data_IF_042881736436
#
_entry.id   IF_042881736436
#
_cell.length_a   1.000
_cell.length_b   1.000
_cell.length_c   1.000
_cell.angle_alpha   90.00
_cell.angle_beta   90.00
_cell.angle_gamma   90.00
#
_symmetry.space_group_name_H-M   'P 1'
#
loop_
_entity.id
_entity.type
_entity.pdbx_description
1 polymer ?
#
# COMPACT_ATOMS: atom_id res chain seq x y z
N UNK A 1 -40.85 -42.39 24.85
CA UNK A 1 -41.00 -41.41 24.02
C UNK A 1 -39.43 -41.01 24.68
N UNK A 2 -38.53 -41.02 23.52
CA UNK A 2 -37.08 -40.33 23.43
C UNK A 2 -37.03 -39.41 22.50
N UNK A 3 -36.98 -38.08 23.08
CA UNK A 3 -36.76 -36.83 22.82
C UNK A 3 -35.24 -36.62 22.82
N UNK A 4 -35.03 -36.73 20.73
CA UNK A 4 -33.69 -36.34 20.10
C UNK A 4 -33.38 -35.37 20.55
N UNK A 5 -32.56 -34.61 21.23
CA UNK A 5 -31.82 -33.26 21.50
C UNK A 5 -30.45 -33.51 20.65
N UNK A 6 -30.74 -32.62 19.46
CA UNK A 6 -30.00 -32.81 18.65
C UNK A 6 -28.91 -31.19 18.95
N UNK A 7 -27.88 -31.80 19.34
CA UNK A 7 -26.93 -30.56 19.68
C UNK A 7 -26.50 -29.53 18.35
N UNK A 8 -27.52 -28.50 18.40
CA UNK A 8 -27.06 -27.25 16.94
C UNK A 8 -25.62 -26.71 17.52
N UNK A 9 -24.04 -27.31 17.68
CA UNK A 9 -23.06 -26.72 17.54
C UNK A 9 -23.14 -25.64 16.22
N UNK A 10 -23.30 -24.42 16.66
CA UNK A 10 -22.94 -23.48 15.66
C UNK A 10 -21.61 -23.46 15.46
N UNK A 11 -21.92 -23.90 13.89
CA UNK A 11 -20.47 -23.35 12.82
C UNK A 11 -20.46 -21.93 12.86
N UNK A 12 -19.34 -21.38 13.49
CA UNK A 12 -18.83 -19.95 13.85
C UNK A 12 -18.42 -20.03 12.25
N UNK A 13 -19.26 -19.73 11.32
CA UNK A 13 -18.86 -19.30 9.95
C UNK A 13 -17.41 -18.23 9.95
N UNK A 14 -16.09 -18.30 9.10
CA UNK A 14 -15.15 -17.57 9.37
C UNK A 14 -15.42 -16.44 8.53
N UNK A 15 -16.75 -15.19 8.70
CA UNK A 15 -16.62 -14.41 8.43
C UNK A 15 -15.73 -13.29 8.23
N UNK A 16 -15.12 -13.20 9.08
CA UNK A 16 -13.98 -12.02 8.92
C UNK A 16 -13.05 -12.46 8.48
N UNK A 17 -12.60 -13.73 8.31
CA UNK A 17 -11.42 -13.80 7.04
C UNK A 17 -11.88 -13.63 5.50
N UNK A 18 -13.00 -14.18 5.37
CA UNK A 18 -13.89 -13.54 4.07
C UNK A 18 -13.75 -12.02 3.97
N UNK A 19 -14.60 -11.61 4.85
CA UNK A 19 -14.25 -9.24 5.21
C UNK A 19 -12.77 -9.28 4.37
N UNK A 20 -11.76 -9.70 5.10
CA UNK A 20 -10.85 -9.21 4.92
C UNK A 20 -10.43 -9.53 3.09
N UNK A 21 -10.58 -10.59 2.83
CA UNK A 21 -10.01 -10.80 1.31
C UNK A 21 -11.03 -10.13 0.59
N UNK A 22 -12.55 -9.96 0.68
CA UNK A 22 -13.76 -9.76 -0.09
C UNK A 22 -12.76 -8.07 0.14
N UNK A 23 -12.42 -7.62 1.13
CA UNK A 23 -12.15 -6.05 1.23
C UNK A 23 -10.82 -5.67 0.54
N UNK A 24 -9.56 -6.68 0.20
CA UNK A 24 -8.39 -6.16 -0.81
C UNK A 24 -8.83 -6.34 -1.98
N UNK A 25 -10.03 -6.84 -2.10
CA UNK A 25 -9.96 -7.34 -3.65
C UNK A 25 -11.09 -6.06 -3.81
N UNK A 26 -11.85 -6.02 -3.55
CA UNK A 26 -12.69 -4.81 -3.64
C UNK A 26 -11.73 -3.19 -3.68
N UNK A 27 -10.77 -3.19 -3.08
CA UNK A 27 -9.95 -2.29 -2.85
C UNK A 27 -9.04 -2.10 -4.28
N UNK A 28 -8.96 -3.35 -4.80
CA UNK A 28 -8.11 -3.32 -6.30
C UNK A 28 -9.01 -2.96 -7.61
N UNK A 29 -10.14 -3.82 -7.31
CA UNK A 29 -11.46 -3.21 -8.23
C UNK A 29 -11.78 -1.63 -8.21
N UNK A 30 -12.21 -1.03 -7.35
CA UNK A 30 -12.26 0.56 -6.82
C UNK A 30 -10.77 1.85 -8.21
N UNK A 31 -9.38 0.84 -6.80
CA UNK A 31 -8.33 1.40 -7.67
C UNK A 31 -8.49 1.18 -9.38
N UNK A 32 -8.47 0.34 -9.94
CA UNK A 32 -8.26 -0.17 -11.06
C UNK A 32 -9.85 0.74 -11.80
N UNK A 33 -10.83 0.94 -11.44
CA UNK A 33 -11.66 2.30 -12.28
C UNK A 33 -11.11 3.48 -12.02
N UNK A 34 -10.55 3.85 -11.19
CA UNK A 34 -10.26 4.99 -10.85
C UNK A 34 -8.81 5.41 -11.80
N UNK A 35 -8.39 4.07 -12.07
CA UNK A 35 -6.81 3.70 -12.93
C UNK A 35 -7.35 4.15 -14.36
N UNK A 36 -8.69 3.54 -14.60
CA UNK A 36 -9.10 3.43 -16.14
C UNK A 36 -10.12 4.99 -16.41
N UNK A 37 -10.30 5.50 -15.62
CA UNK A 37 -11.32 6.45 -16.11
C UNK A 37 -9.97 7.75 -16.43
N UNK A 38 -8.85 8.34 -15.78
CA UNK A 38 -7.98 8.71 -15.90
C UNK A 38 -7.12 8.99 -16.63
N UNK A 39 -6.72 8.57 -18.26
CA UNK A 39 -6.33 8.29 -19.57
C UNK A 39 -5.27 9.17 -20.15
N UNK A 40 -5.20 10.39 -18.60
CA UNK A 40 -4.42 11.19 -19.59
C UNK A 40 -2.75 11.81 -19.37
N UNK A 41 -2.22 11.39 -20.13
CA UNK A 41 -0.47 11.74 -19.55
C UNK A 41 -0.09 11.20 -18.74
N UNK A 42 1.37 10.16 -18.44
CA UNK A 42 1.74 9.64 -17.98
C UNK A 42 2.77 10.97 -16.87
N UNK A 43 2.84 11.28 -16.14
CA UNK A 43 3.45 12.41 -15.70
C UNK A 43 4.75 11.52 -15.01
N UNK A 44 5.93 11.97 -14.53
CA UNK A 44 7.24 11.63 -14.61
C UNK A 44 7.05 10.80 -12.91
N UNK A 45 7.60 9.49 -13.21
CA UNK A 45 7.32 8.97 -11.69
C UNK A 45 8.33 9.82 -10.63
N UNK A 46 7.69 9.97 -9.21
CA UNK A 46 8.50 10.94 -8.22
C UNK A 46 10.30 10.02 -8.17
N UNK A 47 11.29 10.75 -7.81
CA UNK A 47 12.77 9.80 -7.75
C UNK A 47 12.66 9.32 -6.16
N UNK A 48 12.24 8.26 -6.38
CA UNK A 48 11.99 7.51 -5.03
C UNK A 48 13.15 6.12 -4.28
N UNK A 49 13.99 5.92 -3.99
CA UNK A 49 14.90 5.09 -3.99
C UNK A 49 14.42 3.90 -4.48
N UNK A 50 14.67 3.10 -5.86
CA UNK A 50 14.32 2.18 -6.27
C UNK A 50 12.89 1.89 -6.76
N UNK A 51 12.21 3.30 -6.71
CA UNK A 51 10.10 2.85 -7.00
C UNK A 51 10.50 3.09 -8.53
N UNK A 52 11.35 2.96 -9.44
CA UNK A 52 11.41 2.88 -10.85
C UNK A 52 11.27 1.23 -11.14
N UNK A 53 12.62 1.29 -10.45
CA UNK A 53 12.95 -0.17 -10.71
C UNK A 53 11.68 -1.24 -10.18
N UNK A 54 11.26 -0.53 -9.11
CA UNK A 54 10.08 -1.94 -9.19
C UNK A 54 8.98 -1.78 -9.50
N UNK A 55 8.93 -0.67 -10.18
CA UNK A 55 7.15 -0.78 -10.93
C UNK A 55 8.03 -2.06 -12.38
N UNK A 56 9.12 -2.42 -12.22
CA UNK A 56 9.68 -2.90 -13.72
C UNK A 56 10.11 -4.54 -13.01
N UNK A 57 10.03 -4.39 -11.75
CA UNK A 57 10.23 -6.04 -11.20
C UNK A 57 9.41 -6.57 -11.07
N UNK A 58 9.33 -8.00 -11.96
CA UNK A 58 8.79 -9.17 -12.36
C UNK A 58 8.43 -10.42 -11.29
N UNK A 59 9.03 -10.44 -10.38
CA UNK A 59 9.42 -11.50 -9.24
C UNK A 59 9.11 -10.86 -7.67
N UNK A 60 8.91 -11.58 -6.60
CA UNK A 60 9.09 -11.11 -5.55
C UNK A 60 10.55 -10.93 -5.17
N UNK A 61 11.06 -12.34 -5.49
CA UNK A 61 12.70 -12.03 -5.74
C UNK A 61 13.74 -10.72 -6.17
N UNK A 62 13.18 -10.56 -7.55
CA UNK A 62 13.50 -9.20 -7.92
C UNK A 62 13.54 -7.85 -7.09
N UNK A 63 12.28 -7.34 -6.71
CA UNK A 63 11.97 -6.77 -5.82
C UNK A 63 12.61 -6.61 -4.18
N UNK A 64 12.77 -7.35 -3.76
CA UNK A 64 13.49 -8.15 -2.28
C UNK A 64 14.75 -7.14 -2.93
N UNK A 65 15.48 -8.06 -4.18
CA UNK A 65 17.38 -7.14 -4.48
C UNK A 65 17.30 -5.89 -4.33
N UNK A 66 16.18 -5.05 -5.53
CA UNK A 66 15.58 -3.86 -5.48
C UNK A 66 15.77 -2.86 -4.17
N UNK A 67 15.12 -3.72 -3.48
CA UNK A 67 14.80 -2.59 -1.83
C UNK A 67 15.81 -3.01 -1.14
N UNK A 68 16.76 -3.78 -1.36
CA UNK A 68 18.18 -4.23 -0.61
C UNK A 68 19.05 -3.41 -1.07
N UNK A 69 18.87 -3.01 -2.30
CA UNK A 69 20.10 -2.40 -2.98
C UNK A 69 19.67 -0.44 -3.05
N UNK A 70 18.75 -0.04 -2.57
CA UNK A 70 18.31 0.65 -2.17
C UNK A 70 18.35 1.32 -0.34
N UNK A 71 19.48 0.78 0.00
CA UNK A 71 19.29 1.06 1.11
C UNK A 71 18.24 0.02 2.46
N UNK A 72 17.13 -0.83 1.91
CA UNK A 72 16.31 -1.41 3.04
C UNK A 72 17.21 -2.50 3.79
N UNK A 73 16.46 -3.20 4.70
CA UNK A 73 17.14 -4.08 5.47
C UNK A 73 16.00 -4.87 5.87
N UNK A 74 15.91 -6.44 5.57
CA UNK A 74 15.03 -7.17 6.01
C UNK A 74 14.43 -7.27 7.18
N UNK A 75 13.40 -7.25 7.63
CA UNK A 75 12.99 -7.77 8.80
C UNK A 75 11.95 -9.07 8.77
N UNK A 76 11.64 -9.12 7.81
CA UNK A 76 10.45 -10.80 7.67
C UNK A 76 10.47 -10.56 6.04
N UNK A 77 10.55 -12.10 5.43
CA UNK A 77 10.45 -11.90 4.67
C UNK A 77 9.54 -13.64 3.73
N UNK A 78 9.02 -12.99 2.84
CA UNK A 78 7.72 -14.29 1.99
C UNK A 78 6.80 -14.68 2.79
N UNK A 79 6.31 -14.10 3.96
CA UNK A 79 5.36 -14.37 4.20
C UNK A 79 3.93 -14.47 2.97
N UNK A 80 2.99 -15.30 3.56
CA UNK A 80 2.23 -15.72 3.06
C UNK A 80 0.45 -15.03 4.06
N UNK A 81 0.50 -13.61 3.83
CA UNK A 81 -0.35 -12.91 4.58
C UNK A 81 -2.02 -13.00 3.80
N UNK A 82 -2.24 -12.93 2.51
CA UNK A 82 -2.95 -13.34 1.73
C UNK A 82 -2.81 -14.17 0.76
N UNK A 83 -3.60 -14.65 0.32
CA UNK A 83 -3.62 -15.98 -0.87
C UNK A 83 -3.31 -15.21 -2.26
N UNK A 84 -2.36 -16.07 -2.84
CA UNK A 84 -1.59 -15.94 -3.64
C UNK A 84 -0.44 -14.32 -4.02
N UNK A 85 0.13 -14.54 -2.93
CA UNK A 85 0.99 -13.05 -2.40
C UNK A 85 1.68 -13.40 -1.41
N UNK A 86 3.10 -13.19 -1.91
CA UNK A 86 3.84 -12.76 -0.80
C UNK A 86 4.41 -11.30 -0.46
N UNK A 87 4.45 -10.96 1.21
CA UNK A 87 4.81 -9.83 1.45
C UNK A 87 5.85 -9.81 2.47
N UNK A 88 7.15 -9.29 1.51
CA UNK A 88 8.11 -8.73 2.87
C UNK A 88 8.08 -7.19 3.68
N UNK A 89 8.69 -7.66 4.87
CA UNK A 89 8.63 -6.34 5.40
C UNK A 89 10.02 -5.93 5.85
N UNK A 90 10.52 -4.62 5.85
CA UNK A 90 11.75 -3.97 5.38
C UNK A 90 11.88 -2.65 6.59
N UNK A 91 13.19 -2.50 7.08
CA UNK A 91 13.39 -1.39 7.50
C UNK A 91 14.51 -0.39 6.94
N UNK A 92 14.65 0.81 7.20
CA UNK A 92 15.84 1.39 6.42
C UNK A 92 16.14 2.94 7.89
N UNK A 93 17.13 2.84 8.00
CA UNK A 93 17.72 4.16 8.78
C UNK A 93 18.26 5.25 8.26
N UNK A 94 18.41 4.88 6.90
CA UNK A 94 19.59 6.00 6.21
C UNK A 94 18.55 6.12 4.75
N UNK A 95 17.55 6.07 4.59
CA UNK A 95 16.50 5.88 3.09
C UNK A 95 15.90 7.26 3.77
N UNK A 96 15.09 8.28 2.87
CA UNK A 96 14.80 9.40 3.34
C UNK A 96 13.87 9.71 2.12
N UNK A 97 12.09 9.73 2.76
CA UNK A 97 10.92 9.85 1.29
C UNK A 97 10.42 11.02 1.57
N UNK A 98 11.26 12.22 1.01
CA UNK A 98 10.21 13.65 1.07
C UNK A 98 11.17 14.10 2.00
N UNK A 99 12.37 14.11 3.00
CA UNK A 99 13.20 14.39 3.71
C UNK A 99 12.76 13.58 5.25
N UNK A 100 11.81 12.48 4.92
CA UNK A 100 10.70 11.61 6.31
C UNK A 100 11.16 10.36 6.42
N UNK A 101 12.06 9.52 7.31
CA UNK A 101 12.33 8.41 7.33
C UNK A 101 11.31 7.37 7.58
N UNK A 102 10.92 6.71 6.46
CA UNK A 102 9.91 5.22 7.31
C UNK A 102 10.12 4.67 8.44
N UNK A 103 9.17 4.34 9.11
CA UNK A 103 9.43 3.17 10.08
C UNK A 103 9.56 1.68 9.71
N UNK A 104 8.65 1.47 8.86
CA UNK A 104 8.56 0.28 8.24
C UNK A 104 8.16 0.56 6.86
N UNK A 105 8.26 -0.60 5.70
CA UNK A 105 8.35 -0.88 4.49
C UNK A 105 7.66 -1.98 4.44
N UNK A 106 6.39 -2.12 3.86
CA UNK A 106 5.65 -3.31 3.15
C UNK A 106 6.18 -3.86 1.64
N UNK A 107 6.37 -4.81 0.85
CA UNK A 107 6.32 -5.29 0.03
C UNK A 107 5.39 -6.01 -0.56
N UNK A 108 4.42 -6.12 -1.48
CA UNK A 108 3.51 -6.61 -1.85
C UNK A 108 3.80 -7.41 -3.03
N UNK A 109 4.03 -8.80 -3.35
CA UNK A 109 3.96 -9.36 -4.81
C UNK A 109 2.48 -10.19 -4.87
N UNK A 110 2.74 -10.44 -6.12
CA UNK A 110 1.91 -11.66 -6.56
C UNK A 110 2.76 -13.18 -6.40
N UNK A 111 2.37 -14.17 -6.15
CA UNK A 111 2.81 -15.71 -6.10
C UNK A 111 3.21 -15.61 -7.97
N UNK A 112 2.58 -15.30 -8.72
CA UNK A 112 2.43 -15.91 -9.85
C UNK A 112 3.62 -14.78 -11.08
N UNK A 113 4.79 -15.43 -11.23
CA UNK A 113 5.84 -14.65 -11.26
C UNK A 113 5.76 -13.55 -12.52
N UNK A 114 4.34 -13.47 -13.22
CA UNK A 114 3.81 -12.93 -14.87
C UNK A 114 3.38 -11.16 -14.06
N UNK A 115 2.80 -11.42 -12.91
CA UNK A 115 2.17 -9.96 -12.54
C UNK A 115 2.97 -9.14 -11.57
N UNK A 116 4.09 -9.60 -10.75
CA UNK A 116 5.10 -8.79 -10.48
C UNK A 116 5.05 -8.29 -8.98
N UNK A 117 5.43 -6.75 -8.98
CA UNK A 117 4.95 -6.32 -7.67
C UNK A 117 3.65 -5.39 -7.95
N UNK A 118 2.83 -5.51 -6.78
CA UNK A 118 1.48 -5.06 -7.06
C UNK A 118 1.38 -3.51 -6.07
N UNK A 119 2.33 -3.14 -5.05
CA UNK A 119 2.04 -2.04 -3.65
C UNK A 119 3.17 -2.63 -3.06
N UNK A 120 3.73 -1.35 -2.50
CA UNK A 120 4.80 -0.71 -1.79
C UNK A 120 3.77 0.24 -0.70
N UNK A 121 4.33 -0.23 0.72
CA UNK A 121 3.27 0.72 1.59
C UNK A 121 4.67 0.98 2.53
N UNK A 122 4.68 2.22 2.75
CA UNK A 122 5.86 3.09 3.68
C UNK A 122 5.29 3.87 4.85
N UNK A 123 5.45 3.19 6.44
CA UNK A 123 4.82 3.68 7.23
C UNK A 123 5.79 4.35 8.18
N UNK A 124 5.26 5.70 8.49
CA UNK A 124 5.72 6.82 9.25
C UNK A 124 5.90 7.21 10.31
N UNK A 125 6.54 6.80 11.35
CA UNK A 125 6.10 7.60 12.74
C UNK A 125 5.51 9.40 12.90
N UNK A 126 4.36 9.33 13.43
CA UNK A 126 4.13 10.92 13.37
C UNK A 126 3.40 10.60 15.39
N UNK A 127 3.25 12.07 15.66
CA UNK A 127 2.75 11.91 16.74
C UNK A 127 1.11 11.68 17.23
N UNK A 128 0.40 11.15 17.73
CA UNK A 128 -0.64 11.07 17.68
C UNK A 128 -1.74 11.94 17.45
N UNK A 129 -3.08 11.80 17.22
CA UNK A 129 -4.15 12.79 17.14
C UNK A 129 -4.23 13.73 15.67
N UNK A 130 -3.28 13.26 15.01
CA UNK A 130 -3.43 13.56 13.31
C UNK A 130 -4.12 12.78 12.61
N UNK A 131 -5.14 14.22 11.94
CA UNK A 131 -5.90 13.64 10.94
C UNK A 131 -5.91 14.55 9.65
N UNK A 132 -6.47 13.93 8.43
CA UNK A 132 -6.23 14.54 7.14
C UNK A 132 -6.75 16.41 7.47
N UNK A 133 -7.93 16.37 8.38
CA UNK A 133 -8.11 17.67 8.40
C UNK A 133 -6.99 18.52 8.97
N UNK A 134 -6.37 17.71 10.03
CA UNK A 134 -5.52 18.15 10.62
C UNK A 134 -3.89 17.80 10.84
N UNK A 135 -3.39 17.76 9.38
CA UNK A 135 -2.22 16.58 9.42
C UNK A 135 -0.95 17.20 10.37
N UNK A 136 -0.59 16.25 10.53
CA UNK A 136 0.62 16.17 11.43
C UNK A 136 1.86 16.69 10.44
N UNK A 137 3.66 16.99 10.93
CA UNK A 137 4.38 17.49 10.44
C UNK A 137 5.13 16.42 9.01
N UNK A 138 4.87 15.01 9.85
CA UNK A 138 5.28 13.92 8.59
C UNK A 138 4.11 14.09 7.06
N UNK A 139 2.88 14.43 7.50
CA UNK A 139 1.83 14.07 6.66
C UNK A 139 2.00 15.23 5.55
N UNK A 140 2.49 16.84 6.36
CA UNK A 140 2.63 17.39 5.44
C UNK A 140 3.74 17.61 4.73
N UNK A 141 5.04 17.65 5.15
CA UNK A 141 6.20 17.33 4.55
C UNK A 141 5.78 15.94 3.38
N UNK A 142 5.67 15.24 3.64
CA UNK A 142 4.91 13.67 2.54
C UNK A 142 4.38 14.40 1.06
N UNK A 143 3.14 14.97 1.64
CA UNK A 143 2.04 15.89 0.81
C UNK A 143 3.05 16.29 0.12
N UNK A 144 3.36 17.38 0.55
CA UNK A 144 4.24 18.96 -0.20
C UNK A 144 5.17 18.49 -1.17
N UNK A 145 6.26 17.29 -0.93
CA UNK A 145 6.97 16.55 -1.51
C UNK A 145 6.60 15.75 -2.50
N UNK A 146 5.53 14.83 -2.87
CA UNK A 146 4.97 14.62 -3.51
C UNK A 146 3.81 15.64 -4.52
N UNK A 147 3.16 16.51 -4.28
CA UNK A 147 2.73 17.57 -5.12
C UNK A 147 4.37 18.76 -6.00
N UNK A 148 5.14 18.78 -5.21
CA UNK A 148 6.42 19.64 -5.73
C UNK A 148 7.03 19.03 -6.57
N UNK A 149 7.00 17.12 -6.63
CA UNK A 149 7.82 16.33 -7.35
C UNK A 149 6.94 15.87 -8.59
N UNK A 150 5.48 15.98 -8.57
CA UNK A 150 4.61 15.53 -9.55
C UNK A 150 4.47 16.60 -10.25
N UNK A 151 4.26 18.20 -9.66
CA UNK A 151 3.56 19.03 -9.91
C UNK A 151 2.13 18.98 -10.52
N UNK A 152 0.77 18.26 -9.21
CA UNK A 152 0.21 17.87 -9.69
C UNK A 152 -0.76 17.59 -8.20
N UNK A 153 -1.88 18.24 -8.18
CA UNK A 153 -2.40 18.38 -7.27
C UNK A 153 -2.99 16.97 -6.62
N UNK A 154 -3.39 16.12 -5.50
CA UNK A 154 -4.38 14.76 -5.17
C UNK A 154 -5.49 15.20 -5.60
N UNK A 155 -5.76 14.07 -6.01
CA UNK A 155 -7.66 13.57 -6.03
C UNK A 155 -7.78 13.13 -4.44
N UNK A 156 -8.99 13.66 -4.14
CA UNK A 156 -8.97 13.47 -2.53
C UNK A 156 -10.08 12.25 -2.75
N UNK A 157 -10.28 11.38 -1.80
CA UNK A 157 -10.89 9.87 -2.35
C UNK A 157 -10.96 9.08 -0.78
N UNK A 158 -12.09 9.05 -0.28
CA UNK A 158 -12.28 7.75 0.58
C UNK A 158 -12.19 6.37 0.55
N UNK A 159 -10.97 6.34 1.42
CA UNK A 159 -11.02 4.28 0.90
C UNK A 159 -10.91 3.84 2.41
N UNK A 160 -11.64 2.56 2.40
CA UNK A 160 -12.60 2.06 3.54
C UNK A 160 -13.04 2.95 4.62
N UNK A 161 -13.38 3.82 4.32
CA UNK A 161 -14.11 4.92 5.06
C UNK A 161 -12.88 6.02 5.69
N UNK A 162 -11.94 6.32 5.04
CA UNK A 162 -10.23 6.83 5.64
C UNK A 162 -10.19 7.67 4.37
N UNK A 163 -10.17 9.32 5.19
CA UNK A 163 -10.07 9.84 3.80
C UNK A 163 -8.39 9.97 3.04
N UNK A 164 -8.17 9.84 1.90
CA UNK A 164 -6.65 9.65 1.37
C UNK A 164 -6.63 10.60 -0.22
N UNK A 165 -5.65 11.24 -0.21
CA UNK A 165 -5.18 11.70 -1.39
C UNK A 165 -4.21 11.06 -2.03
N UNK A 166 -4.86 11.30 -3.34
CA UNK A 166 -4.76 10.38 -4.56
C UNK A 166 -4.07 11.17 -5.77
N UNK A 167 -2.52 10.56 -6.76
CA UNK A 167 -2.06 11.41 -7.00
C UNK A 167 -1.88 10.19 -8.38
N UNK A 168 -2.57 10.18 -9.40
CA UNK A 168 -2.07 9.12 -10.73
C UNK A 168 -0.76 9.56 -11.24
N UNK A 169 0.13 8.94 -11.05
CA UNK A 169 1.63 8.88 -11.97
C UNK A 169 1.39 9.09 -13.04
N UNK A 170 1.03 7.41 -13.42
CA UNK A 170 1.26 7.06 -15.05
C UNK A 170 -0.33 6.31 -15.21
N UNK A 171 -0.02 5.64 -16.24
CA UNK A 171 -1.26 4.84 -16.61
C UNK A 171 -1.27 3.56 -15.74
N UNK A 172 -0.03 3.26 -15.33
CA UNK A 172 -0.07 1.92 -14.45
C UNK A 172 0.31 2.00 -13.16
N UNK A 173 0.41 3.53 -12.63
CA UNK A 173 0.92 3.46 -11.39
C UNK A 173 0.22 4.55 -10.62
N UNK A 174 0.20 4.86 -9.48
CA UNK A 174 -0.69 5.96 -8.69
C UNK A 174 0.02 5.90 -7.32
N UNK A 175 0.17 7.27 -6.31
CA UNK A 175 0.30 7.02 -5.23
C UNK A 175 -0.61 7.54 -3.95
N UNK A 176 -0.88 6.82 -3.07
CA UNK A 176 -2.09 7.51 -2.26
C UNK A 176 -1.21 7.83 -0.49
N UNK A 177 -1.66 8.74 -0.37
CA UNK A 177 -1.02 9.17 1.21
C UNK A 177 -2.37 9.45 2.16
N UNK A 178 -2.14 8.51 3.41
CA UNK A 178 -3.80 8.66 3.80
C UNK A 178 -2.78 7.91 5.65
N UNK A 179 -3.87 8.06 6.75
CA UNK A 179 -3.79 7.73 8.14
C UNK A 179 -4.52 5.94 7.93
N UNK A 180 -3.55 5.34 8.75
CA UNK A 180 -3.84 3.89 9.06
C UNK A 180 -4.84 4.12 10.01
N UNK A 181 -5.95 2.93 10.07
CA UNK A 181 -6.89 3.10 11.35
C UNK A 181 -5.74 3.63 13.10
N UNK A 182 -4.42 3.22 13.53
CA UNK A 182 -3.96 3.59 13.97
C UNK A 182 -3.14 4.95 14.30
N UNK A 183 -3.82 5.82 13.36
CA UNK A 183 -3.65 6.91 13.38
C UNK A 183 -1.70 7.93 12.12
N UNK A 184 -1.48 6.26 12.22
CA UNK A 184 -0.08 6.16 11.34
C UNK A 184 0.09 6.76 9.67
N UNK A 185 0.84 7.96 9.69
CA UNK A 185 0.92 8.33 8.13
C UNK A 185 1.51 6.95 7.00
N UNK A 186 0.83 6.95 6.02
CA UNK A 186 1.18 6.17 5.30
C UNK A 186 0.77 6.97 3.98
N UNK A 187 2.16 6.30 3.03
CA UNK A 187 2.49 6.29 1.89
C UNK A 187 2.57 5.22 0.73
N UNK A 188 1.74 4.49 -0.33
CA UNK A 188 1.24 3.65 -0.75
C UNK A 188 1.39 3.97 -2.28
N UNK A 189 2.67 2.54 -2.97
CA UNK A 189 2.92 3.02 -4.46
C UNK A 189 2.33 1.55 -4.98
N UNK A 190 0.92 2.18 -5.56
CA UNK A 190 0.44 0.86 -6.46
C UNK A 190 0.41 0.47 -7.99
N UNK A 191 1.15 -0.34 -8.44
CA UNK A 191 1.42 -0.64 -9.86
C UNK A 191 0.17 -1.72 -10.34
N UNK A 192 -0.22 -1.12 -11.11
CA UNK A 192 -1.63 -2.39 -12.42
C UNK A 192 -0.17 -2.46 -13.29
N UNK A 193 -0.31 -3.52 -14.60
CA UNK A 193 -0.17 -3.82 -15.44
C UNK A 193 -0.50 -4.34 -16.60
#
# INVERSE_FOLDING_TARGET
MLQDQRDLKGERKPYKTILKVTFVFLLAIFLWKVFVSVATNPGPLPELPGLIDLQKATTFDNADKILKGAGFSVVQNKLNLMPQTYTGMYQSKDVEIYGQTPALCYLIALEDATDGVVMIDYYFQETADSTLENPGEVFTALRNGLQESLKKKPEESVQDGMPALIWQLNKNAAAALFYSQDGTPMLTYMFSR
#
